data_IF_303918481289
#
_entry.id   IF_303918481289
#
_cell.length_a   1.000
_cell.length_b   1.000
_cell.length_c   1.000
_cell.angle_alpha   90.00
_cell.angle_beta   90.00
_cell.angle_gamma   90.00
#
_symmetry.space_group_name_H-M   'P 1'
#
loop_
_entity.id
_entity.type
_entity.pdbx_description
1 polymer ?
#
# COMPACT_ATOMS: atom_id res chain seq x y z
N UNK A 1 21.98 -1.56 3.89
CA UNK A 1 20.79 -2.71 3.88
C UNK A 1 19.79 -2.63 4.50
N UNK A 2 19.80 -2.30 5.75
CA UNK A 2 18.41 -1.76 6.21
C UNK A 2 17.30 -1.28 6.52
N UNK A 3 17.74 -0.22 5.45
CA UNK A 3 16.43 0.83 5.30
C UNK A 3 15.86 -0.06 3.78
N UNK A 4 16.68 -0.67 3.17
CA UNK A 4 16.25 -1.41 1.98
C UNK A 4 15.56 -2.38 2.16
N UNK A 5 16.30 -3.48 3.37
CA UNK A 5 15.01 -4.85 3.75
C UNK A 5 13.45 -4.14 4.12
N UNK A 6 13.84 -3.17 4.50
CA UNK A 6 12.63 -2.46 5.41
C UNK A 6 11.19 -2.34 4.15
N UNK A 7 11.85 -1.31 3.40
CA UNK A 7 11.04 -1.13 2.18
C UNK A 7 10.61 -2.23 1.36
N UNK A 8 11.41 -3.47 1.05
CA UNK A 8 11.13 -4.14 0.56
C UNK A 8 10.18 -5.33 1.28
N UNK A 9 9.80 -5.06 2.35
CA UNK A 9 8.91 -6.23 3.10
C UNK A 9 7.71 -6.08 2.27
N UNK A 10 7.44 -6.45 1.09
CA UNK A 10 6.07 -5.93 0.21
C UNK A 10 4.91 -6.66 0.48
N UNK A 11 5.24 -7.79 1.65
CA UNK A 11 4.22 -8.47 1.83
C UNK A 11 3.56 -8.25 2.97
N UNK A 12 3.80 -6.69 3.72
CA UNK A 12 3.07 -5.79 4.94
C UNK A 12 1.85 -5.30 3.84
N UNK A 13 2.57 -5.09 2.82
CA UNK A 13 1.00 -4.25 1.74
C UNK A 13 0.10 -4.69 1.59
N UNK A 14 0.29 -6.38 1.55
CA UNK A 14 -1.18 -7.57 1.21
C UNK A 14 -2.56 -7.01 2.18
N UNK A 15 -2.51 -7.12 2.99
CA UNK A 15 -2.88 -6.96 3.94
C UNK A 15 -4.42 -5.48 3.78
N UNK A 16 -3.63 -4.23 3.61
CA UNK A 16 -3.75 -3.30 3.10
C UNK A 16 -4.28 -2.84 1.70
N UNK A 17 -3.50 -3.26 1.02
CA UNK A 17 -4.39 -3.75 -0.18
C UNK A 17 -5.58 -4.45 -0.47
N UNK A 18 -5.79 -5.46 -0.12
CA UNK A 18 -6.94 -6.24 0.23
C UNK A 18 -7.83 -5.76 1.19
N UNK A 19 -7.68 -4.74 2.47
CA UNK A 19 -8.87 -4.07 2.98
C UNK A 19 -9.04 -3.22 1.82
N UNK A 20 -8.73 -1.99 0.86
CA UNK A 20 -9.20 -1.41 -0.08
C UNK A 20 -9.90 -1.77 -1.00
N UNK A 21 -9.11 -3.21 -1.39
CA UNK A 21 -10.16 -3.91 -2.73
C UNK A 21 -11.46 -4.23 -1.65
N UNK A 22 -11.05 -4.51 -0.71
CA UNK A 22 -13.06 -5.70 0.31
C UNK A 22 -13.66 -3.84 0.35
N UNK A 23 -13.28 -3.10 0.93
CA UNK A 23 -14.06 -1.76 1.27
C UNK A 23 -14.54 -1.34 -0.02
N UNK A 24 -13.59 -1.50 -0.96
CA UNK A 24 -14.12 -0.54 -2.56
C UNK A 24 -15.08 -1.54 -2.74
N UNK A 25 -15.15 -2.58 -2.70
CA UNK A 25 -16.78 -3.62 -3.21
C UNK A 25 -17.38 -3.49 -2.19
N UNK A 26 -17.43 -3.83 -1.00
CA UNK A 26 -18.49 -3.85 -0.20
C UNK A 26 -19.01 -2.26 0.26
N UNK A 27 -18.64 -1.49 0.04
CA UNK A 27 -18.85 -0.40 0.39
C UNK A 27 -19.80 0.79 -0.91
N UNK A 28 -19.39 0.35 -2.33
CA UNK A 28 -20.23 0.60 -3.01
C UNK A 28 -21.51 0.30 -3.15
N UNK A 29 -22.35 1.21 -3.71
CA UNK A 29 -23.72 0.88 -3.13
C UNK A 29 -24.15 -0.04 -3.81
N UNK A 30 -24.99 -0.81 -4.26
CA UNK A 30 -25.62 -1.83 -4.84
C UNK A 30 -26.92 -0.97 -5.36
N UNK A 31 -26.59 0.13 -5.97
CA UNK A 31 -27.83 0.89 -5.99
C UNK A 31 -28.83 1.32 -5.94
N UNK A 32 -29.17 1.85 -4.74
CA UNK A 32 -30.05 2.05 -4.11
C UNK A 32 -29.77 2.94 -2.51
N UNK A 33 -30.85 3.34 -1.92
CA UNK A 33 -30.71 4.03 -0.78
C UNK A 33 -30.47 3.98 0.66
N UNK A 34 -29.96 2.84 0.82
CA UNK A 34 -29.60 2.25 1.92
C UNK A 34 -28.04 2.27 2.84
N UNK A 35 -28.58 2.99 4.21
CA UNK A 35 -27.55 3.62 5.02
C UNK A 35 -26.55 2.67 5.20
N UNK A 36 -25.59 3.69 4.96
CA UNK A 36 -23.88 2.68 5.22
C UNK A 36 -23.83 1.83 6.88
N UNK A 37 -24.93 2.25 7.57
CA UNK A 37 -24.52 2.13 9.20
C UNK A 37 -24.62 0.42 9.70
N UNK A 38 -25.28 -0.16 8.59
CA UNK A 38 -25.20 -1.46 8.64
C UNK A 38 -23.85 -2.61 8.60
N UNK A 39 -22.54 -1.31 7.92
CA UNK A 39 -21.54 -2.18 7.64
C UNK A 39 -20.53 -2.02 8.40
N UNK A 40 -20.88 -1.50 9.19
CA UNK A 40 -19.25 -1.06 10.34
C UNK A 40 -18.84 -2.43 10.60
N UNK A 41 -20.09 -3.52 11.04
CA UNK A 41 -19.20 -4.66 11.64
C UNK A 41 -18.03 -5.23 10.39
N UNK A 42 -18.34 -5.50 9.20
CA UNK A 42 -17.55 -5.43 8.27
C UNK A 42 -16.32 -5.28 8.28
N UNK A 43 -16.21 -3.89 8.15
CA UNK A 43 -15.61 -3.43 8.09
C UNK A 43 -14.22 -3.78 8.96
N UNK A 44 -14.92 -3.63 10.37
CA UNK A 44 -14.25 -3.99 11.67
C UNK A 44 -13.59 -5.52 11.54
N UNK A 45 -14.17 -6.59 10.81
CA UNK A 45 -13.96 -7.47 10.97
C UNK A 45 -12.75 -7.63 9.65
N UNK A 46 -13.03 -7.05 8.55
CA UNK A 46 -11.59 -6.86 7.39
C UNK A 46 -10.33 -6.24 8.35
N UNK A 47 -10.09 -5.05 8.80
CA UNK A 47 -9.33 -4.67 9.35
C UNK A 47 -8.65 -5.82 10.24
N UNK A 48 -9.73 -6.25 11.85
CA UNK A 48 -8.90 -7.65 11.96
C UNK A 48 -8.29 -8.70 11.72
N UNK A 49 -9.05 -9.21 10.29
CA UNK A 49 -8.39 -9.75 9.30
C UNK A 49 -6.57 -9.31 8.77
N UNK A 50 -6.90 -8.30 8.62
CA UNK A 50 -5.72 -7.49 8.11
C UNK A 50 -4.51 -7.39 9.04
N UNK A 51 -4.84 -7.14 10.27
CA UNK A 51 -4.12 -6.95 11.31
C UNK A 51 -3.18 -7.76 11.56
N UNK A 52 -4.32 -9.10 11.70
CA UNK A 52 -3.71 -10.73 11.85
C UNK A 52 -2.75 -11.35 10.83
N UNK A 53 -3.35 -10.34 9.59
CA UNK A 53 -2.04 -10.74 8.50
C UNK A 53 -0.88 -10.18 8.29
N UNK A 54 -1.03 -9.16 8.83
CA UNK A 54 -0.03 -7.99 9.10
C UNK A 54 1.15 -9.01 10.26
N UNK A 55 0.52 -9.40 11.24
CA UNK A 55 1.58 -9.83 12.33
C UNK A 55 1.71 -11.05 11.71
N UNK A 56 1.21 -11.96 11.16
CA UNK A 56 1.74 -13.41 10.29
C UNK A 56 2.83 -13.19 9.39
N UNK A 57 2.71 -12.04 8.53
CA UNK A 57 4.04 -11.69 7.69
C UNK A 57 4.79 -11.23 8.21
N UNK A 58 4.62 -10.41 9.46
CA UNK A 58 6.09 -9.80 10.20
C UNK A 58 6.71 -10.56 10.87
N UNK A 59 5.76 -11.51 11.62
CA UNK A 59 6.23 -12.57 12.02
C UNK A 59 7.27 -13.83 11.11
N UNK A 60 7.13 -14.03 9.66
CA UNK A 60 7.28 -14.88 8.80
C UNK A 60 9.08 -13.88 8.47
N UNK A 61 8.60 -12.75 8.32
CA UNK A 61 9.94 -11.85 7.92
C UNK A 61 10.76 -11.84 9.12
N UNK A 62 10.96 -12.28 10.41
CA UNK A 62 11.85 -12.56 10.98
C UNK A 62 12.20 -13.61 11.14
N UNK A 63 11.21 -14.55 11.25
CA UNK A 63 11.82 -16.22 10.90
C UNK A 63 12.75 -16.40 9.81
N UNK A 64 12.68 -15.62 8.81
CA UNK A 64 13.29 -15.94 7.31
C UNK A 64 14.50 -15.67 7.16
N UNK A 65 14.50 -14.34 7.57
CA UNK A 65 15.66 -12.97 7.11
C UNK A 65 16.22 -12.86 8.14
N UNK A 66 15.28 -13.28 9.56
CA UNK A 66 16.26 -12.80 10.79
C UNK A 66 15.79 -11.11 10.88
N UNK A 67 16.38 -10.38 11.79
CA UNK A 67 16.55 -8.97 12.39
C UNK A 67 17.08 -8.51 12.30
N UNK A 68 16.64 -7.44 11.39
CA UNK A 68 17.78 -6.63 10.56
C UNK A 68 17.27 -5.21 12.19
N UNK A 69 18.39 -4.59 12.70
CA UNK A 69 18.72 -3.64 13.72
C UNK A 69 18.27 -2.21 12.64
N UNK A 70 17.08 -0.95 12.81
CA UNK A 70 17.26 0.01 12.31
C UNK A 70 18.06 1.18 12.85
N UNK A 71 18.39 1.64 12.50
CA UNK A 71 19.20 2.88 13.54
C UNK A 71 18.08 3.45 14.15
N UNK A 72 18.34 4.05 15.04
CA UNK A 72 16.97 5.28 15.67
C UNK A 72 16.45 6.42 14.60
N UNK A 73 17.47 7.03 13.80
CA UNK A 73 17.12 8.23 12.69
C UNK A 73 16.41 7.32 11.82
N UNK A 74 16.61 6.35 11.08
CA UNK A 74 16.15 5.55 10.21
C UNK A 74 14.65 5.62 10.67
N UNK A 75 14.64 5.10 11.72
CA UNK A 75 12.80 4.77 12.15
C UNK A 75 12.34 6.15 12.36
N UNK A 76 12.65 7.09 12.87
CA UNK A 76 11.72 7.99 13.14
C UNK A 76 11.71 8.52 11.44
N UNK A 77 12.97 8.99 11.03
CA UNK A 77 12.21 9.41 9.74
C UNK A 77 11.03 7.96 8.58
N UNK A 78 11.27 7.25 8.78
CA UNK A 78 10.25 5.89 8.35
C UNK A 78 8.86 6.35 9.02
N UNK A 79 8.69 6.75 10.63
CA UNK A 79 7.28 7.10 10.94
C UNK A 79 7.17 8.45 10.34
N UNK A 80 7.79 9.02 10.47
CA UNK A 80 7.91 10.82 9.84
C UNK A 80 6.92 10.60 8.52
N UNK A 81 7.74 10.01 7.82
CA UNK A 81 7.06 9.76 6.04
C UNK A 81 5.49 9.29 5.99
N UNK A 82 5.42 7.83 6.84
CA UNK A 82 4.82 7.52 7.07
C UNK A 82 3.21 8.34 7.91
N UNK A 83 3.76 8.92 8.67
CA UNK A 83 2.37 10.43 8.90
C UNK A 83 2.33 11.09 7.80
N UNK A 84 3.27 11.73 7.03
CA UNK A 84 2.99 12.41 6.27
C UNK A 84 2.18 11.75 5.00
N UNK A 85 2.52 10.52 4.74
CA UNK A 85 1.48 9.65 3.83
C UNK A 85 0.36 9.73 3.78
N UNK A 86 0.11 9.29 5.66
CA UNK A 86 -1.20 9.22 6.21
C UNK A 86 -1.81 10.57 5.70
N UNK A 87 -1.40 11.62 6.12
CA UNK A 87 -2.15 13.24 5.90
C UNK A 87 -2.57 13.40 5.02
N UNK A 88 -1.26 13.07 3.74
CA UNK A 88 -1.72 13.39 2.45
C UNK A 88 -2.84 12.91 1.93
N UNK A 89 -3.09 11.77 1.91
CA UNK A 89 -4.30 10.86 1.89
C UNK A 89 -5.36 10.99 2.51
N UNK A 90 -5.74 11.14 4.01
CA UNK A 90 -6.30 12.09 4.52
C UNK A 90 -7.15 13.08 3.50
N UNK A 91 -5.97 14.11 3.50
CA UNK A 91 -6.59 15.51 3.01
C UNK A 91 -7.10 14.77 1.26
N UNK A 92 -6.28 14.21 0.38
CA UNK A 92 -6.96 13.72 -0.70
C UNK A 92 -8.53 13.27 -0.61
N UNK A 93 -8.75 12.54 0.58
CA UNK A 93 -10.33 11.71 0.85
C UNK A 93 -11.04 12.98 1.11
N UNK A 94 -10.86 14.16 2.27
CA UNK A 94 -11.82 15.34 2.55
C UNK A 94 -11.78 15.96 1.65
N UNK A 95 -10.65 16.32 0.36
CA UNK A 95 -10.75 17.12 -0.63
C UNK A 95 -12.05 16.42 -1.88
N UNK A 96 -12.12 15.07 -2.15
CA UNK A 96 -13.04 14.20 -2.63
C UNK A 96 -14.22 14.63 -2.09
N UNK A 97 -14.43 14.42 -1.07
CA UNK A 97 -15.77 14.64 0.10
C UNK A 97 -16.17 15.74 0.30
N UNK A 98 -15.86 16.79 0.21
CA UNK A 98 -16.13 18.43 0.03
C UNK A 98 -16.22 19.34 -0.89
N UNK A 99 -15.58 18.82 -2.22
CA UNK A 99 -15.56 19.67 -3.47
C UNK A 99 -15.67 18.55 -4.70
N UNK A 100 -16.44 18.97 -5.44
CA UNK A 100 -17.20 18.46 -6.41
C UNK A 100 -15.95 18.76 -7.84
N UNK A 101 -14.54 17.81 -7.74
CA UNK A 101 -13.54 17.82 -8.53
C UNK A 101 -13.98 16.62 -9.60
N UNK A 102 -13.85 16.79 -10.85
CA UNK A 102 -13.69 15.94 -12.28
C UNK A 102 -12.78 14.74 -11.95
N UNK A 103 -11.86 14.83 -10.52
CA UNK A 103 -10.37 14.07 -10.77
C UNK A 103 -10.46 13.07 -9.17
N UNK A 104 -10.34 12.22 -9.22
CA UNK A 104 -9.78 11.46 -7.88
C UNK A 104 -8.90 11.81 -6.68
N UNK A 105 -8.83 13.43 -6.04
CA UNK A 105 -8.18 13.10 -5.16
C UNK A 105 -7.20 12.21 -4.31
N UNK A 106 -7.94 11.55 -3.89
CA UNK A 106 -7.57 10.62 -2.84
C UNK A 106 -6.52 9.51 -3.81
N UNK A 107 -6.93 9.08 -5.33
CA UNK A 107 -6.11 8.67 -5.62
C UNK A 107 -4.76 8.73 -6.39
N UNK A 108 -4.76 10.63 -6.28
CA UNK A 108 -3.54 11.47 -6.47
C UNK A 108 -2.93 11.65 -5.70
N UNK A 109 -3.09 11.84 -4.62
CA UNK A 109 -2.45 11.25 -3.04
C UNK A 109 -2.14 10.48 -3.08
N UNK A 110 -2.84 9.10 -2.83
CA UNK A 110 -1.91 8.33 -2.55
C UNK A 110 -1.25 7.74 -3.81
N UNK A 111 -0.90 7.77 -4.63
CA UNK A 111 0.07 7.41 -6.08
C UNK A 111 1.22 8.85 -5.84
N UNK A 112 0.98 9.87 -5.87
CA UNK A 112 1.92 10.73 -5.45
C UNK A 112 2.74 10.48 -4.21
N UNK A 113 2.51 10.33 -2.79
CA UNK A 113 2.55 9.70 -1.35
C UNK A 113 3.48 8.75 -1.43
N UNK A 114 3.28 7.86 -2.36
CA UNK A 114 4.05 6.50 -2.01
C UNK A 114 5.03 6.57 -3.77
N UNK A 115 5.20 7.34 -4.64
CA UNK A 115 6.27 7.68 -5.40
C UNK A 115 7.27 8.91 -4.59
N UNK A 116 6.46 9.63 -3.67
CA UNK A 116 7.63 10.27 -3.17
C UNK A 116 8.83 9.24 -2.37
N UNK A 117 7.73 8.82 -1.81
CA UNK A 117 8.41 7.27 -0.37
C UNK A 117 8.94 6.37 -0.79
N UNK A 118 9.11 6.20 -2.09
CA UNK A 118 10.05 5.23 -2.91
C UNK A 118 11.26 5.57 -3.46
N UNK A 119 10.76 6.82 -4.03
CA UNK A 119 12.18 7.88 -4.42
C UNK A 119 13.19 8.01 -3.12
N UNK A 120 12.65 7.95 -2.12
CA UNK A 120 13.41 8.90 -1.00
C UNK A 120 13.71 8.13 0.19
N UNK A 121 13.26 6.80 0.02
CA UNK A 121 14.11 5.15 0.57
C UNK A 121 15.02 4.48 0.04
N UNK A 122 14.90 3.99 -1.62
CA UNK A 122 15.01 3.04 -1.73
C UNK A 122 15.22 3.29 -3.87
N UNK A 123 14.95 4.83 -4.14
CA UNK A 123 15.19 5.21 -5.54
C UNK A 123 14.01 4.27 -6.64
N UNK A 124 13.41 5.18 -7.40
CA UNK A 124 12.16 4.73 -8.00
C UNK A 124 12.63 3.55 -8.85
N UNK A 125 11.91 2.61 -9.49
CA UNK A 125 12.43 1.52 -10.14
C UNK A 125 11.03 1.50 -11.33
N UNK A 126 11.39 0.43 -12.44
CA UNK A 126 10.12 0.56 -13.42
C UNK A 126 9.08 -0.14 -13.31
N UNK A 127 8.46 -0.95 -11.97
CA UNK A 127 7.60 -1.36 -11.80
C UNK A 127 7.24 -0.80 -10.84
N UNK A 128 7.48 0.18 -10.10
CA UNK A 128 6.70 1.73 -9.44
C UNK A 128 6.08 2.86 -10.14
N UNK A 129 6.82 2.74 -11.17
CA UNK A 129 5.81 3.76 -12.39
C UNK A 129 4.92 3.24 -13.39
N UNK A 130 5.23 1.79 -13.36
CA UNK A 130 3.96 0.34 -13.77
C UNK A 130 2.90 0.63 -13.17
N UNK A 131 3.32 0.63 -11.90
CA UNK A 131 1.68 0.04 -10.64
C UNK A 131 1.28 1.59 -10.50
N UNK A 132 1.97 2.62 -9.95
CA UNK A 132 1.62 4.04 -9.45
C UNK A 132 1.21 5.02 -10.25
N UNK A 133 1.97 4.90 -11.72
CA UNK A 133 1.54 5.86 -12.47
C UNK A 133 0.26 5.87 -13.22
N UNK A 134 -0.23 4.51 -13.93
CA UNK A 134 -1.05 4.24 -14.09
C UNK A 134 -2.49 4.81 -13.44
N UNK A 135 -2.32 4.31 -11.59
CA UNK A 135 -2.86 4.84 -11.47
C UNK A 135 -3.47 6.47 -10.77
N UNK A 136 -1.73 6.72 -10.62
CA UNK A 136 -1.82 8.46 -11.25
C UNK A 136 -2.84 9.11 -12.27
N UNK A 137 -2.38 8.29 -13.10
CA UNK A 137 -3.33 8.86 -14.85
C UNK A 137 -4.97 8.73 -14.78
N UNK A 138 -5.23 7.54 -13.95
CA UNK A 138 -6.51 6.89 -13.48
C UNK A 138 -7.00 7.58 -12.68
N UNK A 139 -6.53 8.16 -11.65
CA UNK A 139 -7.14 9.48 -11.18
C UNK A 139 -7.04 10.67 -11.42
N UNK A 140 -6.32 11.14 -12.12
CA UNK A 140 -6.24 12.66 -12.96
C UNK A 140 -6.99 12.97 -13.80
N UNK A 141 -7.69 11.68 -15.10
CA UNK A 141 -8.34 11.70 -16.31
C UNK A 141 -9.77 12.08 -15.37
N UNK A 142 -10.49 13.59 -16.35
CA UNK A 142 -11.96 13.92 -15.33
C UNK A 142 -13.45 12.34 -15.34
N UNK A 143 -13.47 11.06 -15.29
CA UNK A 143 -14.13 10.41 -15.36
C UNK A 143 -14.88 10.05 -13.88
N UNK A 144 -14.23 11.09 -12.97
CA UNK A 144 -14.57 10.89 -10.98
C UNK A 144 -15.79 12.15 -11.04
N UNK A 145 -15.71 13.12 -11.79
CA UNK A 145 -16.80 14.18 -11.15
C UNK A 145 -18.50 13.42 -11.37
N UNK A 146 -18.85 12.23 -12.13
CA UNK A 146 -20.20 12.21 -12.06
C UNK A 146 -20.00 10.55 -11.20
N UNK A 147 -19.55 10.36 -10.44
CA UNK A 147 -18.98 9.28 -9.24
C UNK A 147 -19.74 9.64 -7.81
N UNK A 148 -20.87 9.54 -7.51
CA UNK A 148 -21.40 9.74 -6.06
C UNK A 148 -20.89 9.32 -5.28
N UNK A 149 -20.07 8.42 -5.18
CA UNK A 149 -18.76 7.80 -4.14
C UNK A 149 -18.11 7.44 -4.76
N UNK A 150 -16.95 8.70 -5.45
CA UNK A 150 -15.79 8.00 -5.91
C UNK A 150 -13.98 7.74 -5.07
N UNK A 151 -14.47 8.17 -3.08
CA UNK A 151 -13.61 7.60 -2.60
C UNK A 151 -13.62 6.08 -2.78
N UNK A 152 -15.13 5.59 -2.44
CA UNK A 152 -15.06 3.95 -2.21
C UNK A 152 -14.41 3.60 -3.66
N UNK A 153 -14.71 4.05 -4.77
CA UNK A 153 -14.78 3.15 -6.12
C UNK A 153 -13.00 3.48 -6.31
N UNK A 154 -12.56 4.56 -6.37
CA UNK A 154 -11.13 4.52 -5.91
C UNK A 154 -10.28 3.90 -5.22
N UNK A 155 -10.80 2.83 -4.31
CA UNK A 155 -9.96 2.13 -3.16
C UNK A 155 -9.75 0.85 -4.17
N UNK A 156 -10.69 0.37 -5.14
CA UNK A 156 -10.30 -0.60 -5.86
C UNK A 156 -9.01 -0.72 -6.33
N UNK A 157 -9.01 0.11 -7.13
CA UNK A 157 -7.17 0.12 -8.41
C UNK A 157 -6.40 0.71 -6.87
N UNK A 158 -6.59 1.47 -6.16
CA UNK A 158 -5.56 1.57 -4.80
C UNK A 158 -5.25 0.41 -4.40
N UNK A 159 -6.04 -0.21 -3.79
CA UNK A 159 -5.96 -1.93 -3.58
C UNK A 159 -5.44 -2.88 -4.25
N UNK A 160 -5.67 -2.72 -5.73
CA UNK A 160 -4.89 -3.86 -6.76
C UNK A 160 -3.60 -3.22 -6.88
N UNK A 161 -2.99 -1.85 -6.78
CA UNK A 161 -1.84 -1.15 -7.04
C UNK A 161 -0.97 -1.49 -5.63
N UNK A 162 -1.22 -1.70 -4.40
CA UNK A 162 -1.18 -2.01 -3.19
C UNK A 162 -0.74 -3.56 -3.35
N UNK A 163 -1.16 -3.74 -3.73
CA UNK A 163 -1.29 -5.89 -3.54
C UNK A 163 -0.22 -5.67 -4.82
N UNK A 164 -0.21 -5.24 -5.99
CA UNK A 164 1.07 -5.40 -7.08
C UNK A 164 2.43 -4.81 -6.30
N UNK A 165 2.19 -4.07 -5.90
CA UNK A 165 3.73 -3.45 -5.54
C UNK A 165 4.14 -4.37 -4.49
N UNK A 166 3.78 -4.82 -3.82
CA UNK A 166 3.66 -5.62 -2.25
C UNK A 166 4.25 -7.20 -2.69
N UNK A 167 3.75 -7.61 -3.76
CA UNK A 167 4.77 -8.82 -4.51
C UNK A 167 5.91 -8.45 -5.25
N UNK A 168 5.89 -7.29 -6.23
CA UNK A 168 7.06 -6.66 -7.06
C UNK A 168 8.31 -6.39 -5.59
N UNK A 169 7.76 -5.65 -4.61
CA UNK A 169 9.18 -5.36 -3.34
C UNK A 169 9.29 -6.70 -2.69
N UNK A 170 8.37 -7.43 -2.69
CA UNK A 170 8.86 -8.48 -1.97
C UNK A 170 9.62 -10.20 -2.72
N UNK A 171 9.24 -10.28 -4.03
CA UNK A 171 10.11 -10.76 -5.00
C UNK A 171 11.51 -10.27 -5.19
N UNK A 172 12.10 -8.80 -4.82
CA UNK A 172 12.72 -8.28 -5.32
C UNK A 172 13.72 -8.41 -3.54
N UNK A 173 13.24 -8.30 -2.55
CA UNK A 173 13.58 -8.65 -1.70
C UNK A 173 14.53 -10.34 -1.68
N UNK A 174 13.50 -11.34 -1.90
CA UNK A 174 13.88 -12.49 -2.21
C UNK A 174 15.20 -12.34 -2.81
N UNK A 175 14.76 -12.46 -3.93
CA UNK A 175 16.25 -11.94 -5.05
C UNK A 175 17.02 -11.24 -4.47
N UNK A 176 17.55 -9.95 -3.86
CA UNK A 176 19.14 -9.39 -3.26
C UNK A 176 19.40 -10.26 -1.84
N UNK A 177 18.06 -11.11 -1.42
CA UNK A 177 18.93 -12.05 -0.20
C UNK A 177 19.55 -13.51 -0.54
N UNK A 178 19.03 -13.74 -2.05
CA UNK A 178 19.66 -15.00 -2.49
C UNK A 178 21.24 -14.56 -3.11
N UNK A 179 21.21 -13.51 -3.91
CA UNK A 179 22.73 -12.90 -4.56
C UNK A 179 23.28 -12.87 -3.39
N UNK A 180 22.62 -12.00 -2.39
CA UNK A 180 24.02 -11.70 -0.93
C UNK A 180 24.67 -13.27 -0.45
N UNK A 181 23.77 -14.41 -0.55
CA UNK A 181 23.95 -15.48 -0.14
C UNK A 181 24.59 -16.13 -0.87
N UNK A 182 24.62 -16.07 -1.97
CA UNK A 182 25.56 -16.43 -3.04
C UNK A 182 27.12 -16.08 -2.79
N UNK A 183 27.22 -14.75 -3.06
CA UNK A 183 28.19 -14.01 -2.96
C UNK A 183 29.11 -14.18 -1.71
N UNK A 184 28.26 -14.23 -0.74
CA UNK A 184 28.90 -14.75 0.45
C UNK A 184 29.53 -16.49 0.51
N UNK A 185 29.16 -16.75 -0.29
CA UNK A 185 29.43 -18.97 -0.67
C UNK A 185 28.61 -19.60 0.34
N UNK A 186 27.54 -19.19 1.01
CA UNK A 186 26.49 -19.73 1.70
C UNK A 186 25.63 -20.52 0.89
N UNK A 187 26.36 -21.60 0.65
CA UNK A 187 24.74 -22.69 -0.45
C UNK A 187 23.76 -22.97 0.47
N UNK A 188 22.76 -22.97 -0.21
CA UNK A 188 21.63 -23.45 0.57
C UNK A 188 21.39 -24.83 1.14
N UNK A 189 21.57 -24.82 2.57
CA UNK A 189 20.41 -26.35 3.13
C UNK A 189 20.03 -26.03 2.42
N UNK A 190 19.40 -27.89 1.71
CA UNK A 190 18.13 -27.99 0.76
C UNK A 190 16.81 -27.88 1.69
N UNK A 191 15.88 -27.40 1.02
CA UNK A 191 14.72 -27.21 1.70
C UNK A 191 13.52 -26.91 0.57
#
# INVERSE_FOLDING_TARGET
MGAQYDALRGLLLLPTGLLFVVAGVTDFPPVGDEAVSGRAGWFVAALGVALVGYAGFHRHYVTTFGRVERSRAARVRSGVAGLLIVALVCAGISLDSQVDLPVSAFGIAFAGAWLVHYQAVIGLRAYHWLTLGPLGVLSAVPVWGDVDDRVTLAMIPIGLATIALGLFDHRELVRSVRTARAAAGLSHPHG
#
